data_IF_253361151693
#
_entry.id   IF_253361151693
#
_cell.length_a   1.000
_cell.length_b   1.000
_cell.length_c   1.000
_cell.angle_alpha   90.00
_cell.angle_beta   90.00
_cell.angle_gamma   90.00
#
_symmetry.space_group_name_H-M   'P 1'
#
loop_
_entity.id
_entity.type
_entity.pdbx_description
1 polymer ?
#
# COMPACT_ATOMS: atom_id res chain seq x y z
N UNK A 1 -2.72 -12.52 -1.35
CA UNK A 1 -3.48 -11.96 -0.68
C UNK A 1 -4.96 -12.49 0.51
N UNK A 2 -5.46 -13.50 -0.22
CA UNK A 2 -6.48 -14.36 0.68
C UNK A 2 -6.11 -14.75 1.85
N UNK A 3 -5.53 -15.40 1.78
CA UNK A 3 -4.59 -15.83 2.88
C UNK A 3 -4.44 -14.99 3.96
N UNK A 4 -3.69 -13.85 3.66
CA UNK A 4 -3.09 -12.73 4.72
C UNK A 4 -4.49 -11.59 5.57
N UNK A 5 -5.54 -12.01 4.45
CA UNK A 5 -6.70 -11.60 4.65
C UNK A 5 -7.29 -12.20 5.87
N UNK A 6 -7.40 -13.48 5.47
CA UNK A 6 -8.02 -14.30 6.77
C UNK A 6 -7.12 -14.45 7.96
N UNK A 7 -6.04 -14.55 8.09
CA UNK A 7 -4.92 -14.08 9.37
C UNK A 7 -5.25 -13.08 9.32
N UNK A 8 -4.90 -11.84 9.19
CA UNK A 8 -5.01 -10.84 9.54
C UNK A 8 -6.86 -10.90 10.25
N UNK A 9 -7.84 -11.14 10.11
CA UNK A 9 -9.56 -11.02 10.01
C UNK A 9 -9.27 -11.43 11.68
N UNK A 10 -8.64 -12.74 11.73
CA UNK A 10 -8.36 -13.19 13.04
C UNK A 10 -7.67 -13.06 14.56
N UNK A 11 -7.15 -12.03 13.91
CA UNK A 11 -6.27 -11.22 15.37
C UNK A 11 -6.98 -10.58 16.12
N UNK A 12 -6.91 -10.33 17.27
CA UNK A 12 -7.34 -9.19 18.55
C UNK A 12 -8.16 -8.49 17.61
N UNK A 13 -9.33 -7.73 17.36
CA UNK A 13 -10.26 -6.41 16.70
C UNK A 13 -10.05 -7.04 14.85
N UNK A 14 -9.98 -8.10 14.37
CA UNK A 14 -9.16 -7.90 12.89
C UNK A 14 -10.38 -7.85 11.99
N UNK A 15 -11.58 -8.14 12.75
CA UNK A 15 -13.26 -7.77 12.61
C UNK A 15 -13.61 -6.08 12.44
N UNK A 16 -13.23 -5.23 13.32
CA UNK A 16 -13.22 -4.10 12.81
C UNK A 16 -12.81 -3.44 11.76
N UNK A 17 -12.09 -4.15 11.16
CA UNK A 17 -11.50 -3.40 10.07
C UNK A 17 -11.43 -3.72 8.41
N UNK A 18 -12.20 -2.48 7.55
CA UNK A 18 -12.16 -2.91 6.07
C UNK A 18 -11.28 -3.58 5.34
N UNK A 19 -11.41 -4.35 4.49
CA UNK A 19 -10.44 -4.38 3.67
C UNK A 19 -10.73 -3.95 1.93
N UNK A 20 -9.75 -3.27 1.86
CA UNK A 20 -9.99 -2.52 0.23
C UNK A 20 -9.67 -3.26 -0.81
N UNK A 21 -9.35 -3.81 -1.74
CA UNK A 21 -9.29 -4.06 -2.94
C UNK A 21 -9.42 -3.14 -4.13
N UNK A 22 -8.09 -2.18 -4.09
CA UNK A 22 -8.24 -1.50 -5.36
C UNK A 22 -7.61 -2.25 -7.24
N UNK A 23 -8.21 -1.50 -7.55
CA UNK A 23 -7.74 -2.33 -8.97
C UNK A 23 -8.20 -1.64 -10.18
N UNK A 24 -7.85 -2.04 -11.22
CA UNK A 24 -8.05 -1.51 -12.55
C UNK A 24 -8.89 -1.33 -13.48
N UNK A 25 -9.36 -0.98 -14.61
CA UNK A 25 -11.24 -0.83 -15.37
C UNK A 25 -10.65 -2.79 -15.50
N UNK A 26 -9.93 -3.24 -15.94
CA UNK A 26 -9.80 -4.64 -16.42
C UNK A 26 -10.71 -5.44 -15.18
N UNK A 27 -10.80 -5.52 -14.08
CA UNK A 27 -11.22 -5.99 -13.17
C UNK A 27 -12.73 -6.61 -13.13
N UNK A 28 -13.10 -7.86 -13.57
CA UNK A 28 -14.35 -8.65 -13.68
C UNK A 28 -14.94 -9.06 -12.78
N UNK A 29 -16.35 -8.97 -13.06
CA UNK A 29 -17.16 -9.70 -12.21
C UNK A 29 -16.67 -11.17 -11.58
N UNK A 30 -16.18 -12.01 -12.23
CA UNK A 30 -15.80 -13.23 -12.09
C UNK A 30 -14.80 -13.34 -11.26
N UNK A 31 -13.63 -12.25 -11.50
CA UNK A 31 -12.35 -12.25 -10.67
C UNK A 31 -12.89 -11.74 -9.25
N UNK A 32 -13.88 -10.83 -9.03
CA UNK A 32 -14.77 -10.31 -8.07
C UNK A 32 -15.31 -11.61 -7.32
N UNK A 33 -15.95 -11.89 -8.01
CA UNK A 33 -16.96 -13.39 -7.10
C UNK A 33 -15.88 -14.82 -6.76
N UNK A 34 -14.92 -14.92 -7.61
CA UNK A 34 -13.49 -15.53 -7.47
C UNK A 34 -13.34 -15.43 -6.25
N UNK A 35 -12.51 -13.89 -6.05
CA UNK A 35 -12.04 -13.79 -4.33
C UNK A 35 -13.10 -13.87 -3.23
N UNK A 36 -14.36 -13.38 -3.87
CA UNK A 36 -15.29 -13.48 -2.80
C UNK A 36 -15.70 -14.99 -2.24
N UNK A 37 -15.58 -15.52 -3.06
CA UNK A 37 -15.87 -16.88 -2.86
C UNK A 37 -14.94 -17.47 -2.04
N UNK A 38 -13.12 -17.01 -2.31
CA UNK A 38 -12.55 -17.69 -1.51
C UNK A 38 -12.41 -16.86 -0.02
N UNK A 39 -12.68 -16.13 0.24
CA UNK A 39 -12.49 -15.57 1.26
C UNK A 39 -13.91 -15.72 2.27
N UNK A 40 -15.13 -15.49 1.31
CA UNK A 40 -16.26 -15.51 2.28
C UNK A 40 -16.57 -17.04 2.55
N UNK A 41 -16.00 -18.13 1.89
CA UNK A 41 -16.26 -19.37 2.20
C UNK A 41 -15.41 -20.03 3.67
N UNK A 42 -14.44 -18.97 4.13
CA UNK A 42 -13.81 -19.02 4.91
C UNK A 42 -14.09 -18.21 6.56
N UNK A 43 -15.05 -16.65 5.83
CA UNK A 43 -15.83 -16.27 7.17
C UNK A 43 -16.63 -14.91 6.34
N UNK A 44 -18.02 -14.99 6.52
CA UNK A 44 -18.77 -14.43 6.17
C UNK A 44 -19.08 -12.77 6.90
N UNK A 45 -18.18 -12.33 8.00
CA UNK A 45 -17.86 -11.07 7.99
C UNK A 45 -17.12 -10.29 8.09
N UNK A 46 -15.94 -11.09 7.19
CA UNK A 46 -15.13 -10.25 6.44
C UNK A 46 -15.81 -9.01 5.49
N UNK A 47 -15.38 -7.63 5.80
CA UNK A 47 -15.97 -6.69 5.26
C UNK A 47 -15.25 -6.09 3.94
N UNK A 48 -15.22 -6.86 2.94
CA UNK A 48 -14.40 -6.38 1.55
C UNK A 48 -15.34 -5.35 0.55
N UNK A 49 -14.34 -3.88 0.44
CA UNK A 49 -14.57 -3.28 -0.57
C UNK A 49 -13.95 -3.36 -1.96
N UNK A 50 -14.46 -3.31 -2.76
CA UNK A 50 -13.48 -2.76 -4.64
C UNK A 50 -13.52 -1.20 -4.64
N UNK A 51 -12.57 -1.05 -5.40
CA UNK A 51 -12.48 0.25 -5.57
C UNK A 51 -11.52 0.28 -6.92
N UNK A 52 -12.07 1.21 -7.71
CA UNK A 52 -11.50 1.63 -8.87
C UNK A 52 -10.33 2.68 -8.83
N UNK A 53 -9.10 1.46 -8.91
CA UNK A 53 -7.67 3.02 -8.76
C UNK A 53 -7.53 3.59 -10.40
N UNK A 54 -7.43 4.59 -10.63
CA UNK A 54 -6.73 5.38 -11.86
C UNK A 54 -5.65 5.10 -12.76
N UNK A 55 -5.47 4.18 -13.06
CA UNK A 55 -3.91 3.97 -14.03
C UNK A 55 -4.27 4.13 -15.01
N UNK A 56 -4.51 5.35 -15.63
CA UNK A 56 -4.33 6.19 -16.78
C UNK A 56 -3.25 7.01 -16.73
N UNK A 57 -2.34 7.31 -18.09
CA UNK A 57 -1.25 8.54 -18.15
C UNK A 57 -1.13 8.80 -19.29
N UNK A 58 -1.16 10.39 -19.80
CA UNK A 58 -0.34 10.97 -21.11
C UNK A 58 0.96 11.05 -20.99
N UNK A 59 1.59 10.07 -19.95
CA UNK A 59 2.77 9.83 -20.10
C UNK A 59 3.56 8.48 -21.19
N UNK A 60 4.05 8.81 -22.31
CA UNK A 60 4.11 7.78 -23.42
C UNK A 60 5.61 7.01 -22.57
N UNK A 61 5.52 5.53 -22.44
CA UNK A 61 6.66 5.24 -22.60
C UNK A 61 8.32 5.67 -22.99
N UNK A 62 9.13 5.63 -22.02
CA UNK A 62 10.23 5.93 -22.75
C UNK A 62 10.64 4.21 -23.81
N UNK A 63 11.23 4.48 -24.69
CA UNK A 63 11.45 3.51 -25.46
C UNK A 63 13.02 3.14 -26.02
N UNK A 64 13.38 3.72 -24.70
CA UNK A 64 14.67 3.92 -24.80
C UNK A 64 15.81 3.06 -23.66
N UNK A 65 15.39 2.68 -22.68
CA UNK A 65 15.96 1.71 -22.02
C UNK A 65 15.57 -0.11 -21.74
N UNK A 66 17.01 -0.78 -21.49
CA UNK A 66 16.19 -2.01 -21.48
C UNK A 66 16.42 -1.76 -19.73
N UNK A 67 16.26 -1.26 -19.14
CA UNK A 67 15.44 -0.58 -17.36
C UNK A 67 14.44 -0.50 -17.43
N UNK A 68 13.45 0.51 -18.80
CA UNK A 68 11.90 0.66 -18.73
C UNK A 68 11.55 -0.26 -18.28
N UNK A 69 10.77 0.08 -17.02
CA UNK A 69 9.89 -0.86 -15.89
C UNK A 69 8.48 -1.00 -17.28
N UNK A 70 7.13 -1.90 -17.07
CA UNK A 70 6.50 -1.71 -17.61
C UNK A 70 5.41 -0.62 -17.34
N UNK A 71 5.28 0.20 -18.34
CA UNK A 71 4.10 1.05 -17.77
C UNK A 71 2.80 1.36 -17.02
N UNK A 72 2.59 0.11 -16.74
CA UNK A 72 1.61 -0.78 -15.35
C UNK A 72 2.39 -0.66 -13.88
N UNK A 73 3.41 -1.15 -14.13
CA UNK A 73 4.61 -0.71 -12.71
C UNK A 73 4.76 0.59 -12.46
N UNK A 74 5.06 1.55 -13.22
CA UNK A 74 5.30 2.82 -13.17
C UNK A 74 4.58 3.71 -12.45
N UNK A 75 2.74 2.91 -12.95
CA UNK A 75 1.65 3.40 -12.71
C UNK A 75 1.46 2.96 -11.43
N UNK A 76 1.41 1.83 -11.08
CA UNK A 76 1.46 0.85 -9.92
C UNK A 76 2.32 1.95 -8.80
N UNK A 77 3.56 2.35 -8.99
CA UNK A 77 4.49 3.12 -8.20
C UNK A 77 3.56 4.18 -7.83
N UNK A 78 3.25 4.83 -9.08
CA UNK A 78 2.96 6.39 -9.00
C UNK A 78 1.31 6.32 -7.84
N UNK A 79 0.81 5.08 -7.99
CA UNK A 79 -0.48 4.95 -7.22
C UNK A 79 -0.13 4.56 -5.75
N UNK A 80 0.98 3.73 -5.21
CA UNK A 80 1.12 3.62 -4.17
C UNK A 80 2.12 4.38 -3.69
N UNK A 81 2.68 5.70 -3.98
CA UNK A 81 3.41 6.57 -3.66
C UNK A 81 2.73 7.90 -3.12
N UNK A 82 1.31 8.13 -4.30
CA UNK A 82 0.57 9.42 -4.02
C UNK A 82 -1.12 9.02 -4.04
N UNK A 83 -1.60 7.83 -4.99
CA UNK A 83 -2.91 8.58 -5.51
C UNK A 83 -3.49 7.75 -4.70
N UNK A 84 -3.51 6.47 -3.66
CA UNK A 84 -3.77 5.93 -2.63
C UNK A 84 -4.23 6.57 -1.53
N UNK A 85 -3.55 7.75 -1.08
CA UNK A 85 -3.55 8.37 0.15
C UNK A 85 -4.70 9.25 0.05
N UNK A 86 -5.16 9.93 -1.66
CA UNK A 86 -6.27 10.69 -1.92
C UNK A 86 -7.29 10.18 -2.86
N UNK A 87 -7.32 8.83 -2.58
CA UNK A 87 -8.28 7.65 -3.29
C UNK A 87 -10.18 8.35 -2.61
N UNK A 88 -10.85 8.61 -3.11
CA UNK A 88 -12.35 8.84 -2.32
C UNK A 88 -12.45 7.38 -1.12
N UNK A 89 -12.18 6.27 -1.28
CA UNK A 89 -12.13 5.08 -0.28
C UNK A 89 -11.61 5.56 0.77
N UNK A 90 -10.36 5.83 0.52
CA UNK A 90 -9.82 6.44 1.89
C UNK A 90 -9.82 7.67 2.24
N UNK A 91 -9.99 8.71 1.80
CA UNK A 91 -10.90 10.33 2.78
C UNK A 91 -12.10 9.50 2.96
N UNK A 92 -13.38 9.55 2.17
CA UNK A 92 -14.60 9.04 2.67
C UNK A 92 -14.58 8.28 3.81
N UNK A 93 -13.70 7.05 4.10
CA UNK A 93 -13.71 6.29 4.90
C UNK A 93 -13.26 6.69 6.12
N UNK A 94 -12.71 8.25 6.38
CA UNK A 94 -12.30 8.85 7.49
C UNK A 94 -11.08 7.89 8.31
N UNK A 95 -10.36 7.10 7.70
CA UNK A 95 -9.13 6.24 8.60
C UNK A 95 -8.05 7.06 9.13
N UNK A 96 -7.80 6.53 10.02
CA UNK A 96 -6.38 6.85 10.80
C UNK A 96 -4.75 6.48 10.56
N UNK A 97 -5.14 4.99 10.17
CA UNK A 97 -4.37 4.29 9.29
C UNK A 97 -4.69 3.35 8.27
N UNK A 98 -4.05 3.38 7.05
CA UNK A 98 -3.55 1.95 6.25
C UNK A 98 -2.88 1.41 6.62
N UNK A 99 -2.54 0.10 6.03
CA UNK A 99 -2.53 -1.02 5.57
C UNK A 99 -2.03 -1.80 4.51
N UNK A 100 -0.86 -1.23 4.15
CA UNK A 100 -0.90 -2.45 2.30
C UNK A 100 -0.64 -3.36 2.44
N UNK A 101 -0.99 -4.62 1.90
CA UNK A 101 -0.93 -6.00 1.54
C UNK A 101 -0.73 -6.09 0.33
N UNK A 102 0.68 -6.48 -0.48
CA UNK A 102 0.53 -6.81 -1.79
C UNK A 102 -0.23 -8.40 -1.85
N UNK A 103 -0.51 -9.11 -3.52
CA UNK A 103 -1.22 -9.87 -3.21
C UNK A 103 0.39 -11.63 -3.44
N UNK A 104 0.96 -11.30 -3.23
CA UNK A 104 2.70 -11.53 -2.93
C UNK A 104 2.86 -11.93 -1.50
N UNK A 105 1.86 -11.15 -0.82
CA UNK A 105 2.66 -10.70 1.07
C UNK A 105 1.47 -12.10 1.80
N UNK A 106 2.38 -12.52 2.32
CA UNK A 106 1.24 -13.56 3.26
C UNK A 106 2.15 -13.48 5.17
N UNK A 107 1.34 -13.53 5.85
CA UNK A 107 1.16 -13.61 7.04
C UNK A 107 1.62 -15.25 7.52
N UNK A 108 3.04 -15.71 8.32
CA UNK A 108 3.31 -16.97 8.77
C UNK A 108 2.52 -16.75 9.68
N UNK A 109 2.26 -15.93 10.79
CA UNK A 109 1.92 -16.40 12.52
C UNK A 109 0.63 -14.94 12.52
N UNK A 110 -0.31 -15.98 12.99
CA UNK A 110 -1.51 -14.67 13.88
C UNK A 110 -0.96 -13.33 14.59
N UNK A 111 -1.14 -12.53 14.42
CA UNK A 111 -0.89 -11.18 15.27
C UNK A 111 -1.62 -11.25 16.24
N UNK A 112 -0.89 -11.38 17.60
CA UNK A 112 -1.75 -11.30 18.19
C UNK A 112 -2.47 -10.08 19.18
N UNK A 113 -1.27 -9.07 18.90
CA UNK A 113 -1.83 -7.62 19.39
C UNK A 113 -2.42 -7.05 17.90
N UNK A 114 -3.49 -5.85 17.99
CA UNK A 114 -3.72 -5.02 17.50
C UNK A 114 -3.21 -4.16 17.10
N UNK A 115 -2.35 -4.26 15.90
CA UNK A 115 -1.37 -3.55 15.20
C UNK A 115 -1.45 -1.56 15.35
N UNK A 116 -3.41 -1.42 14.94
CA UNK A 116 -3.48 0.10 14.79
C UNK A 116 -3.28 0.86 16.54
N UNK A 117 -4.33 -0.25 16.94
CA UNK A 117 -3.74 0.45 18.99
C UNK A 117 -2.56 0.54 18.99
N UNK A 118 -1.48 -1.00 18.57
CA UNK A 118 -0.41 -0.41 19.33
C UNK A 118 0.36 0.65 18.46
N UNK A 119 0.13 0.99 17.48
CA UNK A 119 0.91 2.12 16.91
C UNK A 119 0.31 3.48 17.39
N UNK A 120 -1.05 3.30 17.39
CA UNK A 120 -1.27 4.86 18.33
C UNK A 120 -1.13 4.81 19.65
N UNK A 121 -0.85 3.94 20.70
CA UNK A 121 -0.55 3.80 21.78
C UNK A 121 1.25 4.22 21.68
N UNK A 122 2.10 3.67 20.86
CA UNK A 122 3.36 3.59 20.48
C UNK A 122 4.12 5.33 20.26
N UNK A 123 2.81 5.90 19.64
CA UNK A 123 3.48 7.38 18.71
C UNK A 123 3.87 6.59 17.51
N UNK A 124 4.11 5.70 16.65
CA UNK A 124 4.24 5.02 15.49
C UNK A 124 3.54 5.94 14.30
N UNK A 125 4.68 6.24 13.33
CA UNK A 125 3.88 6.84 12.21
C UNK A 125 4.07 5.91 11.02
N UNK A 126 5.16 4.85 10.96
CA UNK A 126 5.12 4.26 9.84
C UNK A 126 5.69 2.52 10.44
N UNK A 127 4.97 1.54 9.87
CA UNK A 127 6.08 0.05 10.26
C UNK A 127 6.32 -0.15 8.65
N UNK A 128 7.36 -1.02 8.75
CA UNK A 128 7.58 -1.63 7.53
C UNK A 128 8.23 -3.01 7.63
N UNK A 129 8.74 -3.89 7.02
CA UNK A 129 9.10 -5.52 7.07
C UNK A 129 10.91 -5.47 6.89
N UNK A 130 11.11 -4.97 5.80
CA UNK A 130 12.46 -4.85 5.09
C UNK A 130 12.68 -4.09 4.46
N UNK A 131 13.99 -3.62 4.42
CA UNK A 131 14.58 -2.44 3.80
C UNK A 131 15.60 -3.40 2.46
N UNK A 132 16.07 -2.45 1.64
CA UNK A 132 17.03 -2.68 0.28
C UNK A 132 17.71 -1.81 -0.39
N UNK A 133 18.68 -2.34 -0.47
CA UNK A 133 19.68 -1.08 -0.68
C UNK A 133 19.79 -0.97 -2.62
N UNK A 134 19.42 -0.04 -2.50
CA UNK A 134 19.25 0.44 -3.97
C UNK A 134 20.13 1.74 -4.66
N UNK A 135 20.67 1.95 -5.57
CA UNK A 135 21.31 2.81 -5.91
C UNK A 135 20.46 4.09 -6.22
N UNK A 136 20.89 5.50 -5.57
CA UNK A 136 19.94 6.43 -5.99
C UNK A 136 20.52 7.25 -7.00
N UNK A 137 21.13 6.60 -8.22
CA UNK A 137 21.93 7.59 -9.01
C UNK A 137 20.63 8.06 -9.72
N UNK A 138 19.42 7.84 -10.31
CA UNK A 138 18.50 8.75 -10.91
C UNK A 138 17.47 9.05 -9.89
N UNK A 139 17.65 9.28 -8.90
CA UNK A 139 16.55 9.87 -7.87
C UNK A 139 17.42 10.79 -7.09
N UNK A 140 18.48 10.51 -7.19
CA UNK A 140 19.34 12.08 -6.48
C UNK A 140 19.56 13.11 -6.87
N UNK A 141 19.12 13.42 -8.15
CA UNK A 141 19.18 14.85 -8.53
C UNK A 141 18.18 15.34 -8.66
N UNK A 142 16.79 14.68 -8.25
CA UNK A 142 15.80 15.32 -7.73
C UNK A 142 15.25 15.09 -6.03
N UNK A 143 15.71 14.51 -5.34
CA UNK A 143 15.80 14.27 -3.63
C UNK A 143 16.85 15.67 -3.24
N UNK A 144 17.63 15.81 -4.12
CA UNK A 144 19.27 16.79 -3.51
C UNK A 144 18.10 18.17 -3.71
N UNK A 145 17.36 18.66 -4.96
CA UNK A 145 16.45 19.78 -5.18
C UNK A 145 15.46 20.13 -3.57
N UNK A 146 15.43 18.84 -2.68
CA UNK A 146 14.11 18.71 -1.93
C UNK A 146 14.86 18.96 0.03
N UNK A 147 16.24 18.13 -0.28
CA UNK A 147 16.76 17.73 1.16
C UNK A 147 17.62 18.59 1.38
N UNK A 148 18.04 19.37 0.78
CA UNK A 148 19.09 20.37 0.83
C UNK A 148 20.35 19.71 1.49
N UNK A 149 20.56 18.51 1.40
CA UNK A 149 21.89 18.25 2.11
C UNK A 149 22.70 17.12 1.16
N UNK A 150 24.25 17.72 1.43
CA UNK A 150 24.89 16.53 0.62
C UNK A 150 24.69 14.96 0.32
N UNK A 151 24.16 14.68 1.50
CA UNK A 151 24.05 13.12 1.79
C UNK A 151 22.56 12.47 1.50
N UNK A 152 22.35 11.74 1.02
CA UNK A 152 20.73 11.04 0.94
C UNK A 152 21.80 9.90 2.00
N UNK A 153 20.58 9.47 2.57
CA UNK A 153 20.65 7.88 3.32
C UNK A 153 20.38 7.04 2.37
N UNK A 154 21.31 6.42 2.52
CA UNK A 154 21.32 4.97 1.20
C UNK A 154 20.08 3.94 1.78
N UNK A 155 20.03 3.13 0.91
CA UNK A 155 18.25 2.42 1.28
C UNK A 155 17.16 2.95 1.00
N UNK A 156 16.31 1.89 0.41
CA UNK A 156 14.87 2.24 0.11
C UNK A 156 13.90 1.02 1.48
N UNK A 157 12.88 1.45 1.57
CA UNK A 157 11.89 0.45 2.17
C UNK A 157 11.08 -0.08 1.38
N UNK A 158 11.17 -1.52 1.53
CA UNK A 158 10.61 -3.08 0.35
C UNK A 158 8.78 -2.36 1.00
N UNK A 159 8.31 -2.14 -0.09
CA UNK A 159 7.02 -1.22 0.36
C UNK A 159 5.77 -2.41 -0.24
N UNK A 160 5.78 -3.50 -0.34
CA UNK A 160 5.20 -4.52 -0.73
C UNK A 160 4.05 -4.77 0.91
N UNK A 161 4.80 -4.32 1.82
CA UNK A 161 4.03 -4.06 3.28
C UNK A 161 4.39 -2.92 3.96
N UNK A 162 3.27 -2.44 4.45
CA UNK A 162 3.31 -1.14 5.41
C UNK A 162 2.15 -0.75 6.09
N UNK A 163 2.69 -0.75 7.34
CA UNK A 163 1.29 0.40 7.87
C UNK A 163 1.74 1.34 8.01
N UNK A 164 0.93 2.78 7.71
CA UNK A 164 0.99 4.06 8.04
C UNK A 164 -0.05 4.83 8.60
N UNK A 165 0.55 5.74 9.23
CA UNK A 165 -0.56 7.15 10.11
C UNK A 165 -0.77 8.29 8.85
N UNK A 166 -2.16 8.10 8.50
CA UNK A 166 -2.35 8.85 7.57
C UNK A 166 -2.21 10.45 7.33
N UNK A 167 -2.84 10.71 8.64
CA UNK A 167 -2.08 12.27 9.17
C UNK A 167 -0.74 12.55 9.10
N UNK A 168 0.24 11.45 9.17
CA UNK A 168 1.20 12.16 9.15
C UNK A 168 1.88 12.35 7.74
N UNK A 169 1.30 11.12 6.69
CA UNK A 169 1.54 11.73 5.69
C UNK A 169 1.03 12.63 4.43
N UNK A 170 -0.44 13.18 5.53
CA UNK A 170 -0.34 14.35 4.64
C UNK A 170 0.39 15.62 5.79
N UNK A 171 0.52 15.69 6.71
CA UNK A 171 1.42 16.61 7.85
C UNK A 171 3.07 17.23 6.85
N UNK A 172 3.17 15.71 6.44
CA UNK A 172 4.83 15.88 6.04
C UNK A 172 4.84 16.36 4.53
N UNK A 173 3.83 16.80 3.67
CA UNK A 173 3.81 17.85 2.46
C UNK A 173 3.75 19.03 2.78
N UNK A 174 3.68 19.26 3.78
CA UNK A 174 3.64 20.59 3.93
C UNK A 174 4.94 21.75 4.45
N UNK A 175 5.78 20.59 4.40
CA UNK A 175 7.48 20.75 4.59
C UNK A 175 8.01 21.54 3.01
#
# INVERSE_FOLDING_TARGET
MIHSVIHFYLTKNGSLYPFIIFHDENFTSDMRQQILSCVLQNNRKINISFALANFQTSVEPSSKSQLDKPIGYCLMCQFWTYDVFYHPAIIQGNYDYLMRMDDDSYFMYIIEKDIFVYMDCKKIDYIYRSSYEESFDSMHPILQRFLNKNSLQRGCIYNNFFVIRLKWYYESKRV
#
